data_IF_775907816502
#
_entry.id   IF_775907816502
#
_cell.length_a   1.000
_cell.length_b   1.000
_cell.length_c   1.000
_cell.angle_alpha   90.00
_cell.angle_beta   90.00
_cell.angle_gamma   90.00
#
_symmetry.space_group_name_H-M   'P 1'
#
loop_
_entity.id
_entity.type
_entity.pdbx_description
1 polymer ?
#
# COMPACT_ATOMS: atom_id res chain seq x y z
N UNK A 1 -0.74 -22.82 34.54
CA UNK A 1 -0.14 -23.20 33.04
C UNK A 1 -0.17 -21.59 31.89
N UNK A 2 1.12 -21.40 32.25
CA UNK A 2 1.45 -19.98 31.46
C UNK A 2 0.39 -19.84 30.41
N UNK A 3 -0.16 -18.54 30.56
CA UNK A 3 -0.22 -17.98 28.65
C UNK A 3 0.92 -17.98 27.92
N UNK A 4 0.89 -18.75 26.87
CA UNK A 4 1.39 -18.59 25.29
C UNK A 4 1.89 -17.22 25.49
N UNK A 5 2.64 -16.28 25.50
CA UNK A 5 2.88 -15.06 24.73
C UNK A 5 2.64 -14.97 22.89
N UNK A 6 2.07 -13.85 22.50
CA UNK A 6 1.92 -14.09 21.43
C UNK A 6 2.93 -13.80 20.13
N UNK A 7 3.05 -14.59 19.46
CA UNK A 7 4.23 -14.18 17.90
C UNK A 7 3.27 -13.54 17.49
N UNK A 8 3.89 -11.70 17.16
CA UNK A 8 3.68 -10.94 16.41
C UNK A 8 4.13 -11.11 14.68
N UNK A 9 3.00 -11.41 13.65
CA UNK A 9 2.99 -11.72 12.51
C UNK A 9 2.85 -10.50 11.72
N UNK A 10 4.33 -10.29 10.85
CA UNK A 10 4.33 -9.14 10.39
C UNK A 10 2.97 -8.91 8.77
N UNK A 11 2.07 -9.16 9.56
CA UNK A 11 0.82 -8.26 8.46
C UNK A 11 0.50 -7.06 9.00
N UNK A 12 0.32 -6.34 8.33
CA UNK A 12 -0.66 -5.04 7.99
C UNK A 12 -1.69 -5.10 8.08
N UNK A 13 -2.54 -6.13 8.59
CA UNK A 13 -3.77 -6.69 9.17
C UNK A 13 -4.65 -5.49 10.15
N UNK A 14 -4.02 -4.74 10.38
CA UNK A 14 -4.38 -3.89 11.39
C UNK A 14 -5.76 -2.79 10.45
N UNK A 15 -7.01 -3.29 9.93
CA UNK A 15 -7.97 -2.89 9.58
C UNK A 15 -8.93 -3.30 9.10
N UNK A 16 -8.84 -4.98 9.05
CA UNK A 16 -9.95 -6.05 9.71
C UNK A 16 -10.91 -6.14 11.32
N UNK A 17 -11.10 -4.38 11.43
CA UNK A 17 -11.89 -4.43 12.04
C UNK A 17 -13.06 -5.07 12.25
N UNK A 18 -13.65 -5.55 13.53
CA UNK A 18 -14.90 -6.49 13.66
C UNK A 18 -16.02 -5.93 12.95
N UNK A 19 -16.77 -5.98 11.91
CA UNK A 19 -17.86 -5.53 11.35
C UNK A 19 -18.91 -6.58 12.03
N UNK A 20 -19.33 -6.34 13.32
CA UNK A 20 -20.72 -6.86 13.43
C UNK A 20 -21.33 -5.49 13.47
N UNK A 21 -22.57 -5.74 12.22
CA UNK A 21 -23.31 -4.89 11.95
C UNK A 21 -24.62 -5.48 11.53
N UNK A 22 -25.58 -5.51 11.78
CA UNK A 22 -27.02 -6.36 11.23
C UNK A 22 -26.97 -5.94 9.63
N UNK A 23 -26.76 -7.40 9.04
CA UNK A 23 -27.37 -7.57 7.50
C UNK A 23 -28.53 -6.91 7.12
N UNK A 24 -28.47 -5.81 5.95
CA UNK A 24 -29.84 -5.50 5.22
C UNK A 24 -29.19 -5.97 3.71
N UNK A 25 -30.13 -7.37 3.40
CA UNK A 25 -29.80 -7.81 1.91
C UNK A 25 -30.10 -7.28 0.80
N UNK A 26 -30.10 -6.01 1.24
CA UNK A 26 -30.28 -5.03 -0.10
C UNK A 26 -28.98 -3.96 -0.50
N UNK A 27 -27.85 -4.21 0.39
CA UNK A 27 -26.16 -4.21 -0.34
C UNK A 27 -25.48 -5.51 0.28
N UNK A 28 -25.07 -5.96 -1.16
CA UNK A 28 -24.17 -7.13 -1.02
C UNK A 28 -22.70 -5.71 -0.77
N UNK A 29 -22.66 -5.42 0.08
CA UNK A 29 -21.81 -4.70 1.04
C UNK A 29 -20.13 -4.64 0.13
N UNK A 30 -20.18 -3.97 -0.75
CA UNK A 30 -19.06 -3.74 -1.81
C UNK A 30 -17.97 -3.28 -0.80
N UNK A 31 -16.85 -4.29 -0.01
CA UNK A 31 -16.02 -3.46 0.93
C UNK A 31 -15.45 -2.36 0.24
N UNK A 32 -14.77 -2.61 -1.36
CA UNK A 32 -13.81 -1.49 -2.45
C UNK A 32 -15.02 -1.24 -3.46
N UNK A 33 -14.52 -0.12 -3.46
CA UNK A 33 -14.82 0.74 -5.21
C UNK A 33 -14.50 0.15 -6.55
N UNK A 34 -13.27 0.19 -5.75
CA UNK A 34 -11.85 -0.01 -6.96
C UNK A 34 -11.13 -1.25 -6.61
N UNK A 35 -10.68 -2.32 -7.73
CA UNK A 35 -9.47 -3.10 -6.91
C UNK A 35 -8.24 -3.73 -8.15
N UNK A 36 -7.42 -3.29 -7.96
CA UNK A 36 -6.41 -3.27 -8.62
C UNK A 36 -4.82 -4.32 -8.24
N UNK A 37 -4.57 -5.08 -8.96
CA UNK A 37 -3.55 -6.20 -9.20
C UNK A 37 -2.58 -5.64 -10.12
N UNK A 38 -1.17 -5.36 -9.10
CA UNK A 38 0.06 -4.95 -10.27
C UNK A 38 1.31 -4.83 -9.25
N UNK A 39 2.31 -4.52 -9.55
CA UNK A 39 3.49 -3.77 -9.39
C UNK A 39 3.92 -2.74 -9.21
N UNK A 40 4.69 -2.19 -8.05
CA UNK A 40 5.06 -1.12 -7.58
C UNK A 40 6.43 -1.17 -7.56
N UNK A 41 7.58 -0.17 -8.28
CA UNK A 41 8.86 -0.23 -8.22
C UNK A 41 9.19 1.04 -7.16
N UNK A 42 10.59 0.54 -6.84
CA UNK A 42 11.30 2.08 -6.47
C UNK A 42 12.23 2.65 -7.17
N UNK A 43 11.91 3.93 -8.05
CA UNK A 43 12.11 4.79 -8.47
C UNK A 43 13.45 5.56 -7.84
N UNK A 44 14.87 5.20 -8.36
CA UNK A 44 15.50 6.38 -8.21
C UNK A 44 15.83 7.18 -8.99
N UNK A 45 16.48 8.50 -8.56
CA UNK A 45 16.80 9.50 -9.46
C UNK A 45 17.56 10.76 -9.04
N UNK A 46 18.21 11.14 -9.66
CA UNK A 46 19.37 11.84 -9.43
C UNK A 46 18.33 12.86 -9.05
N UNK A 47 18.96 13.96 -8.15
CA UNK A 47 18.45 15.56 -8.11
C UNK A 47 18.84 16.27 -9.23
N UNK A 48 17.53 17.02 -9.18
CA UNK A 48 17.59 18.13 -10.80
C UNK A 48 18.77 19.04 -10.33
N UNK A 49 19.48 19.32 -11.18
CA UNK A 49 19.61 19.06 -12.53
C UNK A 49 20.42 17.61 -13.02
N UNK A 50 21.28 16.68 -11.81
CA UNK A 50 22.12 16.08 -12.19
C UNK A 50 21.68 15.39 -13.17
N UNK A 51 22.34 14.83 -14.01
CA UNK A 51 22.25 13.30 -14.98
C UNK A 51 23.05 12.44 -13.88
N UNK A 52 22.42 10.66 -14.13
CA UNK A 52 22.55 9.82 -13.78
C UNK A 52 24.33 9.97 -13.00
N UNK A 53 25.14 9.96 -14.27
CA UNK A 53 26.52 9.88 -14.10
C UNK A 53 27.08 11.02 -13.46
N UNK A 54 26.75 12.01 -12.91
CA UNK A 54 27.29 13.36 -12.07
C UNK A 54 26.43 13.05 -10.52
N UNK A 55 25.85 11.84 -10.26
CA UNK A 55 24.88 11.80 -8.79
C UNK A 55 25.49 11.50 -8.35
N UNK A 56 25.99 12.03 -6.84
CA UNK A 56 26.31 10.45 -5.72
C UNK A 56 25.50 10.22 -5.11
N UNK A 57 24.20 11.11 -4.80
CA UNK A 57 22.84 10.65 -3.85
C UNK A 57 21.57 10.49 -5.01
N UNK A 58 20.96 9.96 -4.67
CA UNK A 58 19.64 9.51 -5.41
C UNK A 58 18.32 10.00 -4.20
N UNK A 59 17.04 10.07 -5.04
CA UNK A 59 16.12 10.61 -4.58
C UNK A 59 15.53 9.45 -4.42
N UNK A 60 14.88 9.09 -3.24
CA UNK A 60 13.77 7.79 -3.85
C UNK A 60 12.07 8.30 -3.49
N UNK A 61 11.60 7.32 -4.75
CA UNK A 61 10.34 7.41 -5.42
C UNK A 61 9.53 6.08 -5.50
N UNK A 62 8.15 5.92 -5.50
CA UNK A 62 7.34 5.00 -5.83
C UNK A 62 7.24 5.33 -7.21
N UNK A 63 6.76 3.95 -7.82
CA UNK A 63 5.73 4.42 -8.93
C UNK A 63 5.16 3.03 -9.36
N UNK A 64 3.81 2.57 -9.70
CA UNK A 64 3.20 1.63 -10.51
C UNK A 64 2.29 2.06 -10.88
N UNK A 65 1.70 2.40 -12.11
CA UNK A 65 0.63 2.58 -12.57
C UNK A 65 -1.22 2.31 -12.31
N UNK A 66 -0.74 0.87 -11.44
CA UNK A 66 -2.17 0.60 -10.76
C UNK A 66 -1.81 1.24 -9.63
N UNK A 67 -0.52 0.84 -8.43
CA UNK A 67 -1.03 1.76 -7.68
C UNK A 67 -1.30 3.37 -7.33
N UNK A 68 -0.52 4.16 -8.16
CA UNK A 68 -1.00 5.56 -8.44
C UNK A 68 -2.10 5.70 -9.06
N UNK A 69 -3.41 4.57 -9.64
CA UNK A 69 -4.29 4.73 -9.91
C UNK A 69 -5.44 5.02 -8.75
N UNK A 70 -4.63 3.72 -8.26
CA UNK A 70 -5.46 3.69 -6.78
C UNK A 70 -5.47 4.70 -5.42
N UNK A 71 -4.38 5.30 -5.47
CA UNK A 71 -4.20 6.63 -5.04
C UNK A 71 -4.94 7.69 -5.46
N UNK A 72 -4.73 7.52 -6.25
CA UNK A 72 -6.00 8.95 -7.46
C UNK A 72 -6.99 8.94 -7.03
N UNK A 73 -7.83 7.26 -6.91
CA UNK A 73 -8.91 7.43 -6.75
C UNK A 73 -9.38 7.37 -4.96
N UNK A 74 -8.66 7.25 -4.52
CA UNK A 74 -8.15 7.23 -2.81
C UNK A 74 -8.72 8.55 -2.76
N UNK A 75 -7.94 9.49 -2.98
CA UNK A 75 -7.68 10.91 -2.60
C UNK A 75 -9.12 11.74 -3.26
N UNK A 76 -10.16 10.74 -4.51
CA UNK A 76 -11.25 11.54 -4.76
C UNK A 76 -12.05 10.86 -4.27
N UNK A 77 -12.30 10.22 -2.63
CA UNK A 77 -13.04 9.56 -1.84
C UNK A 77 -13.54 8.06 -2.31
N UNK A 78 -13.03 7.44 -2.98
CA UNK A 78 -13.14 6.16 -3.24
C UNK A 78 -13.17 5.06 -2.52
N UNK A 79 -13.31 4.05 -2.27
CA UNK A 79 -12.82 2.85 -1.44
C UNK A 79 -11.59 2.17 -2.22
N UNK A 80 -10.79 2.14 -2.32
CA UNK A 80 -9.35 1.28 -3.28
C UNK A 80 -9.02 0.35 -2.12
N UNK A 81 -8.85 -1.00 -3.43
CA UNK A 81 -7.86 -1.86 -2.66
C UNK A 81 -6.68 -2.07 -4.01
N UNK A 82 -5.40 -2.50 -3.13
CA UNK A 82 -4.46 -3.14 -4.15
C UNK A 82 -3.86 -4.21 -3.58
N UNK A 83 -3.67 -5.23 -4.69
CA UNK A 83 -3.47 -6.30 -4.60
C UNK A 83 -2.12 -6.65 -4.84
N UNK A 84 -0.62 -6.55 -4.30
CA UNK A 84 0.19 -7.10 -4.98
C UNK A 84 1.02 -8.20 -3.69
N UNK A 85 2.51 -8.53 -4.37
CA UNK A 85 3.61 -8.98 -3.54
C UNK A 85 4.68 -7.99 -3.61
N UNK A 86 5.14 -7.97 -2.00
CA UNK A 86 6.33 -7.03 -2.24
C UNK A 86 7.33 -8.23 -0.82
N UNK A 87 8.69 -7.52 -1.10
CA UNK A 87 9.81 -8.48 -0.58
C UNK A 87 9.92 -8.40 0.75
N UNK A 88 10.36 -9.38 1.84
CA UNK A 88 10.15 -8.94 3.13
C UNK A 88 11.23 -8.27 3.62
N UNK A 89 11.43 -7.15 3.38
CA UNK A 89 12.45 -6.18 3.96
C UNK A 89 12.04 -4.67 3.78
N UNK A 90 13.15 -4.29 4.34
CA UNK A 90 12.94 -2.27 4.41
C UNK A 90 12.24 -2.16 3.12
N UNK A 91 13.21 -2.40 2.40
CA UNK A 91 12.45 -1.68 0.63
C UNK A 91 11.31 -2.04 -0.01
N UNK A 92 10.72 -3.22 0.79
CA UNK A 92 9.32 -3.76 0.22
C UNK A 92 8.47 -2.82 0.97
N UNK A 93 9.06 -2.91 2.73
CA UNK A 93 7.78 -2.33 3.36
C UNK A 93 7.66 -0.74 3.25
N UNK A 94 8.75 0.10 2.90
CA UNK A 94 8.76 1.50 2.50
C UNK A 94 8.01 1.27 1.12
N UNK A 95 8.10 0.87 0.54
CA UNK A 95 6.77 0.96 -0.74
C UNK A 95 4.89 0.56 -0.36
N UNK A 96 5.05 -0.52 0.41
CA UNK A 96 3.53 -0.16 0.89
C UNK A 96 3.13 0.81 2.52
N UNK A 97 4.43 1.63 2.61
CA UNK A 97 4.27 2.66 3.82
C UNK A 97 4.18 3.96 3.00
N UNK A 98 4.62 4.51 1.96
CA UNK A 98 4.28 4.94 0.86
C UNK A 98 2.86 5.35 -0.02
N UNK A 99 2.66 3.99 -0.26
CA UNK A 99 1.03 3.79 -0.96
C UNK A 99 0.06 4.14 0.04
N UNK A 100 0.40 3.85 1.46
CA UNK A 100 -0.98 3.57 2.10
C UNK A 100 -0.69 5.20 2.90
N UNK A 101 0.44 5.87 3.10
CA UNK A 101 0.55 7.39 3.07
C UNK A 101 -0.40 8.41 2.16
N UNK A 102 -0.31 8.10 0.96
CA UNK A 102 -0.95 8.63 -0.15
C UNK A 102 -2.18 8.63 -0.68
N UNK A 103 -2.90 7.22 -0.23
CA UNK A 103 -4.29 7.66 -0.36
C UNK A 103 -4.89 5.51 -0.27
#
# INVERSE_FOLDING_TARGET
MEPKTPEIDASGSKACGQYQGAADERTCGKLYDFVSIGETMLRFSPPIPLRLEQANLMELHIGGSESNTLVGLSRLGARACWISRLPDHSLGQQVARLIAMHG
#
